data_IF_479708857150
#
_entry.id   IF_479708857150
#
_cell.length_a   1.000
_cell.length_b   1.000
_cell.length_c   1.000
_cell.angle_alpha   90.00
_cell.angle_beta   90.00
_cell.angle_gamma   90.00
#
_symmetry.space_group_name_H-M   'P 1'
#
loop_
_entity.id
_entity.type
_entity.pdbx_description
1 polymer ?
#
# COMPACT_ATOMS: atom_id res chain seq x y z
N UNK A 1 9.51 -14.09 22.30
CA UNK A 1 7.81 -14.95 22.43
C UNK A 1 7.14 -16.04 20.89
N UNK A 2 7.28 -15.02 19.94
CA UNK A 2 6.62 -15.73 18.64
C UNK A 2 7.97 -16.62 17.44
N UNK A 3 9.62 -16.90 18.12
CA UNK A 3 10.42 -17.46 17.77
C UNK A 3 10.29 -19.01 18.42
N UNK A 4 9.75 -18.83 19.34
CA UNK A 4 9.74 -20.61 20.78
C UNK A 4 8.64 -20.74 20.35
N UNK A 5 7.75 -20.45 19.24
CA UNK A 5 6.40 -21.11 18.47
C UNK A 5 7.06 -22.02 17.49
N UNK A 6 8.21 -21.64 16.80
CA UNK A 6 8.77 -22.07 15.40
C UNK A 6 10.21 -22.93 15.59
N UNK A 7 10.74 -22.76 16.95
CA UNK A 7 12.08 -23.76 16.87
C UNK A 7 12.11 -24.40 18.68
N UNK A 8 12.23 -25.56 18.73
CA UNK A 8 12.80 -26.72 19.42
C UNK A 8 12.38 -27.78 19.45
N UNK A 9 13.79 -28.78 18.79
CA UNK A 9 13.88 -30.44 18.90
C UNK A 9 13.25 -30.92 17.33
N UNK A 10 13.27 -32.06 16.90
CA UNK A 10 13.64 -33.21 15.73
C UNK A 10 11.61 -33.69 16.71
N UNK A 11 11.38 -32.80 17.68
CA UNK A 11 9.99 -33.68 18.13
C UNK A 11 8.73 -32.71 18.26
N UNK A 12 9.24 -31.49 17.72
CA UNK A 12 8.28 -30.35 18.15
C UNK A 12 6.89 -30.01 17.11
N UNK A 13 5.90 -30.29 17.86
CA UNK A 13 4.62 -30.58 17.36
C UNK A 13 4.47 -29.59 17.34
N UNK A 14 4.31 -29.13 15.37
CA UNK A 14 3.69 -28.15 14.73
C UNK A 14 2.41 -27.20 15.19
N UNK A 15 2.53 -26.47 15.85
CA UNK A 15 1.32 -25.71 16.43
C UNK A 15 0.64 -25.47 15.27
N UNK A 16 -0.65 -26.03 14.72
CA UNK A 16 -1.49 -25.67 13.85
C UNK A 16 -2.16 -24.07 13.61
N UNK A 17 -2.72 -23.48 14.65
CA UNK A 17 -2.62 -22.05 14.74
C UNK A 17 -1.22 -21.21 14.38
N UNK A 18 -0.42 -21.55 15.11
CA UNK A 18 0.99 -20.85 14.33
C UNK A 18 1.23 -20.96 13.04
N UNK A 19 1.15 -22.44 12.11
CA UNK A 19 0.92 -22.72 10.75
C UNK A 19 0.11 -21.90 10.00
N UNK A 20 -1.11 -21.47 10.45
CA UNK A 20 -2.29 -20.89 9.54
C UNK A 20 -2.09 -19.40 9.50
N UNK A 21 -1.16 -19.05 10.34
CA UNK A 21 -1.13 -17.49 10.09
C UNK A 21 0.30 -17.11 10.58
N UNK A 22 1.13 -18.27 9.52
CA UNK A 22 2.65 -18.45 9.06
C UNK A 22 2.27 -18.24 7.68
N UNK A 23 1.98 -19.18 7.00
CA UNK A 23 0.90 -19.60 6.12
C UNK A 23 0.13 -18.64 5.13
N UNK A 24 -0.25 -17.77 6.15
CA UNK A 24 -0.88 -16.27 5.25
C UNK A 24 -2.39 -17.08 4.87
N UNK A 25 -2.82 -18.33 5.77
CA UNK A 25 -4.10 -18.71 5.28
C UNK A 25 -5.22 -18.30 5.70
N UNK A 26 -5.10 -18.19 7.12
CA UNK A 26 -6.02 -17.46 8.07
C UNK A 26 -5.25 -16.80 9.40
N UNK A 27 -5.37 -15.79 9.84
CA UNK A 27 -5.37 -15.30 11.59
C UNK A 27 -3.43 -14.40 11.08
N UNK A 28 -3.71 -13.52 11.94
CA UNK A 28 -2.59 -12.84 12.25
C UNK A 28 -1.67 -12.92 13.54
N UNK A 29 -0.68 -12.11 13.62
CA UNK A 29 0.15 -12.21 14.85
C UNK A 29 -0.60 -11.11 16.19
N UNK A 30 -1.83 -10.18 15.54
CA UNK A 30 -2.42 -9.76 16.38
C UNK A 30 -3.15 -11.07 17.33
N UNK A 31 -3.76 -11.43 15.99
CA UNK A 31 -4.90 -11.95 16.70
C UNK A 31 -4.74 -13.94 17.28
N UNK A 32 -3.22 -14.11 17.43
CA UNK A 32 -2.69 -15.21 18.26
C UNK A 32 -2.11 -14.01 19.18
N UNK A 33 -1.64 -13.30 20.06
CA UNK A 33 -1.59 -12.45 20.90
C UNK A 33 -3.06 -12.48 21.66
N UNK A 34 -4.24 -12.25 21.29
CA UNK A 34 -5.13 -12.52 21.56
C UNK A 34 -5.52 -13.64 22.52
N UNK A 35 -5.06 -14.69 21.89
CA UNK A 35 -5.62 -15.75 22.29
C UNK A 35 -4.82 -16.48 23.01
N UNK A 36 -3.38 -16.48 22.91
CA UNK A 36 -2.56 -16.52 23.99
C UNK A 36 -1.49 -15.99 24.79
N UNK A 37 -1.89 -14.60 24.68
CA UNK A 37 -0.66 -14.04 25.22
C UNK A 37 -1.95 -13.23 26.20
N UNK A 38 -1.78 -11.91 25.56
CA UNK A 38 -2.71 -11.36 26.60
C UNK A 38 -3.78 -9.91 25.68
N UNK A 39 -5.17 -9.93 26.16
CA UNK A 39 -5.49 -8.90 24.76
C UNK A 39 -5.18 -7.39 25.40
N UNK A 40 -4.86 -7.15 26.08
CA UNK A 40 -4.24 -5.61 25.73
C UNK A 40 -5.52 -4.75 26.20
N UNK A 41 -5.10 -2.77 25.73
CA UNK A 41 -5.63 -2.20 26.13
C UNK A 41 -6.76 -1.91 25.34
N UNK A 42 -7.64 -1.59 25.11
CA UNK A 42 -9.21 -0.86 25.02
C UNK A 42 -9.28 0.21 24.73
N UNK A 43 -10.22 0.53 23.46
CA UNK A 43 -10.73 2.32 23.03
C UNK A 43 -11.83 2.01 23.99
N UNK A 44 -12.39 3.24 24.16
CA UNK A 44 -13.42 3.63 24.57
C UNK A 44 -14.25 3.66 23.20
N UNK A 45 -15.40 4.07 23.03
CA UNK A 45 -16.30 4.98 21.65
C UNK A 45 -15.88 6.26 21.39
N UNK A 46 -15.22 6.94 22.41
CA UNK A 46 -14.65 8.55 21.61
C UNK A 46 -13.26 8.27 21.32
N UNK A 47 -12.82 7.01 21.12
CA UNK A 47 -11.02 7.16 21.06
C UNK A 47 -10.41 7.04 21.66
N UNK A 48 -10.59 7.64 22.70
CA UNK A 48 -9.59 7.42 24.10
C UNK A 48 -9.44 5.57 24.67
N UNK A 49 -7.81 5.93 24.78
CA UNK A 49 -7.25 4.68 25.46
C UNK A 49 -7.75 4.64 26.91
N UNK A 50 -8.76 2.99 27.17
CA UNK A 50 -8.95 3.08 28.47
C UNK A 50 -7.29 2.55 29.59
N UNK A 51 -6.86 2.81 30.37
CA UNK A 51 -5.99 2.86 30.92
C UNK A 51 -5.86 1.75 31.40
N UNK A 52 -6.93 1.15 32.28
CA UNK A 52 -7.21 -0.51 32.66
C UNK A 52 -6.51 -1.53 31.67
N UNK A 53 -5.46 -2.11 31.61
CA UNK A 53 -5.68 -3.58 30.71
C UNK A 53 -6.39 -4.67 30.57
N UNK A 54 -6.54 -5.45 29.62
CA UNK A 54 -7.12 -6.51 29.89
C UNK A 54 -5.88 -7.32 29.78
N UNK A 55 -5.56 -8.21 30.99
CA UNK A 55 -4.52 -9.16 31.15
C UNK A 55 -4.51 -10.11 30.46
N UNK A 56 -6.00 -10.70 30.47
CA UNK A 56 -6.59 -12.52 30.46
C UNK A 56 -6.35 -12.23 29.09
N UNK A 57 -6.29 -13.99 28.55
CA UNK A 57 -6.70 -14.09 27.36
C UNK A 57 -7.59 -14.73 27.11
N UNK A 58 -8.12 -15.34 25.43
CA UNK A 58 -9.45 -16.17 24.85
C UNK A 58 -8.82 -17.22 26.05
N UNK A 59 -7.55 -18.08 25.71
CA UNK A 59 -7.62 -18.90 26.74
C UNK A 59 -8.11 -19.45 28.04
N UNK A 60 -6.95 -18.25 28.81
CA UNK A 60 -7.48 -18.28 30.28
C UNK A 60 -9.09 -17.79 30.97
N UNK A 61 -9.65 -17.14 29.57
CA UNK A 61 -11.20 -16.97 29.73
C UNK A 61 -10.85 -15.45 30.38
N UNK A 62 -12.06 -14.16 30.32
CA UNK A 62 -12.22 -13.24 30.90
C UNK A 62 -13.30 -12.96 32.05
N UNK A 63 -12.53 -12.01 32.97
CA UNK A 63 -13.55 -11.87 33.89
C UNK A 63 -14.67 -11.00 33.64
N UNK A 64 -15.86 -11.02 34.13
CA UNK A 64 -16.77 -10.09 33.47
C UNK A 64 -16.80 -8.36 33.09
N UNK A 65 -15.72 -7.80 33.95
CA UNK A 65 -15.38 -6.64 34.19
C UNK A 65 -14.30 -6.72 32.33
N UNK A 66 -13.42 -7.38 32.35
CA UNK A 66 -12.86 -7.13 31.11
C UNK A 66 -13.39 -7.11 29.90
N UNK A 67 -14.65 -8.16 30.15
CA UNK A 67 -15.03 -8.76 28.72
C UNK A 67 -16.26 -7.49 28.60
N UNK A 68 -16.90 -6.72 29.77
CA UNK A 68 -17.36 -5.23 29.22
C UNK A 68 -16.49 -4.10 29.17
N UNK A 69 -15.58 -3.69 29.32
CA UNK A 69 -14.54 -3.17 28.61
C UNK A 69 -14.08 -3.36 27.33
N UNK A 70 -14.53 -4.47 27.02
CA UNK A 70 -13.80 -5.06 25.80
C UNK A 70 -15.50 -5.15 24.96
N UNK A 71 -16.32 -4.65 25.03
CA UNK A 71 -17.26 -4.87 24.42
C UNK A 71 -17.52 -3.32 24.13
N UNK A 72 -17.53 -2.46 24.36
CA UNK A 72 -17.00 -1.14 24.21
C UNK A 72 -16.54 -0.87 22.61
N UNK A 73 -15.27 -1.24 22.20
CA UNK A 73 -14.48 -0.90 21.13
C UNK A 73 -15.11 -2.03 20.07
N UNK A 74 -15.83 -3.11 20.71
CA UNK A 74 -16.04 -4.36 19.44
C UNK A 74 -17.92 -3.69 19.17
N UNK A 75 -18.59 -3.52 19.85
CA UNK A 75 -19.69 -2.16 19.33
C UNK A 75 -19.26 -1.13 18.44
N UNK A 76 -18.73 -0.52 18.88
CA UNK A 76 -18.35 0.87 17.89
C UNK A 76 -17.81 0.04 16.72
N UNK A 77 -16.79 -0.54 16.68
CA UNK A 77 -16.70 -0.93 15.44
C UNK A 77 -17.05 -1.65 14.59
N UNK A 78 -18.50 -2.65 14.76
CA UNK A 78 -19.60 -3.06 14.33
C UNK A 78 -20.69 -1.85 13.67
N UNK A 79 -20.80 -1.25 14.64
CA UNK A 79 -21.56 0.32 13.97
C UNK A 79 -20.70 0.97 13.09
N UNK A 80 -19.95 0.98 13.25
CA UNK A 80 -18.73 2.46 12.27
C UNK A 80 -18.58 1.30 10.65
N UNK A 81 -18.46 -0.09 10.98
CA UNK A 81 -18.95 -1.03 9.70
C UNK A 81 -20.03 -1.08 9.31
N UNK A 82 -21.44 -0.64 9.86
CA UNK A 82 -22.59 -0.69 9.41
C UNK A 82 -23.01 0.96 8.50
N UNK A 83 -22.41 2.06 9.36
CA UNK A 83 -22.67 2.91 9.10
C UNK A 83 -22.14 3.64 7.84
N UNK A 84 -20.59 3.28 7.90
CA UNK A 84 -19.46 3.68 6.96
C UNK A 84 -19.65 3.21 5.31
N UNK A 85 -20.28 1.85 5.57
CA UNK A 85 -20.08 1.41 4.36
C UNK A 85 -20.86 1.97 3.27
N UNK A 86 -22.24 2.34 3.70
CA UNK A 86 -23.55 3.45 3.01
C UNK A 86 -22.69 4.62 2.79
N UNK A 87 -21.81 5.53 2.83
CA UNK A 87 -20.17 6.04 2.73
C UNK A 87 -19.69 6.12 1.32
N UNK A 88 -19.08 4.58 1.37
CA UNK A 88 -18.06 4.09 0.83
C UNK A 88 -18.95 4.12 -0.74
N UNK A 89 -20.36 3.30 -0.32
CA UNK A 89 -21.27 3.26 -1.86
C UNK A 89 -21.45 4.27 -2.39
N UNK A 90 -21.84 5.46 -1.99
CA UNK A 90 -22.47 6.62 -1.84
C UNK A 90 -21.37 7.51 -2.67
N UNK A 91 -19.98 7.06 -2.15
CA UNK A 91 -18.40 7.61 -3.64
C UNK A 91 -18.55 7.01 -4.73
N UNK A 92 -18.54 6.38 -4.47
CA UNK A 92 -18.75 4.87 -5.73
C UNK A 92 -19.44 5.98 -6.78
N UNK A 93 -20.53 5.59 -6.34
CA UNK A 93 -22.09 6.25 -7.16
C UNK A 93 -21.56 7.62 -7.51
N UNK A 94 -21.02 8.45 -7.05
CA UNK A 94 -21.04 10.08 -7.01
C UNK A 94 -19.77 9.53 -8.30
N UNK A 95 -19.02 8.99 -8.09
CA UNK A 95 -17.37 8.40 -8.63
C UNK A 95 -18.03 8.02 -10.35
N UNK A 96 -18.83 7.11 -10.01
CA UNK A 96 -19.54 6.81 -11.64
C UNK A 96 -20.12 7.80 -12.11
N UNK A 97 -21.05 8.72 -11.55
CA UNK A 97 -21.81 9.67 -11.97
C UNK A 97 -21.33 10.42 -12.54
N UNK A 98 -19.72 10.56 -12.46
CA UNK A 98 -18.51 11.86 -13.46
C UNK A 98 -18.13 11.04 -14.01
N UNK A 99 -17.93 9.93 -13.84
CA UNK A 99 -16.85 9.55 -15.16
C UNK A 99 -17.50 8.21 -15.96
N UNK A 100 -18.65 8.35 -16.03
CA UNK A 100 -19.04 7.37 -16.97
C UNK A 100 -19.38 7.95 -18.51
N UNK A 101 -18.82 9.47 -18.83
CA UNK A 101 -18.45 9.41 -20.14
C UNK A 101 -17.14 9.16 -20.55
N UNK A 102 -16.27 9.11 -19.73
CA UNK A 102 -15.33 8.85 -20.25
C UNK A 102 -14.76 7.30 -20.54
N UNK A 103 -14.79 7.50 -22.08
CA UNK A 103 -14.46 6.30 -22.99
C UNK A 103 -13.36 6.29 -23.70
N UNK A 104 -12.95 5.36 -24.35
CA UNK A 104 -12.08 5.28 -25.42
C UNK A 104 -12.24 5.07 -26.66
N UNK A 105 -12.21 6.58 -27.24
CA UNK A 105 -12.97 6.91 -28.71
C UNK A 105 -12.17 6.65 -30.01
N UNK A 106 -10.33 7.16 -29.90
CA UNK A 106 -9.90 6.93 -30.94
C UNK A 106 -8.36 6.72 -30.17
N UNK A 107 -7.57 5.77 -31.04
CA UNK A 107 -6.15 4.92 -30.60
C UNK A 107 -5.40 6.33 -30.46
N UNK A 108 -5.21 7.44 -31.05
CA UNK A 108 -4.13 8.92 -30.79
C UNK A 108 -4.55 10.13 -30.97
N UNK A 109 -4.81 10.94 -29.70
CA UNK A 109 -4.95 12.56 -30.12
C UNK A 109 -3.65 13.54 -30.64
N UNK A 110 -2.59 12.90 -30.76
CA UNK A 110 -1.85 13.89 -31.47
C UNK A 110 -1.06 14.32 -30.60
N UNK A 111 -0.91 14.39 -28.81
CA UNK A 111 -0.93 15.15 -28.35
C UNK A 111 0.65 15.00 -27.98
N UNK A 112 1.05 16.51 -27.67
CA UNK A 112 2.66 16.11 -27.59
C UNK A 112 2.93 16.52 -25.74
N UNK A 113 1.86 16.75 -24.86
CA UNK A 113 2.11 16.77 -23.29
C UNK A 113 1.69 15.66 -22.90
N UNK A 114 2.68 15.75 -21.71
CA UNK A 114 2.73 14.59 -21.20
C UNK A 114 2.82 15.05 -19.63
N UNK A 115 3.22 13.65 -18.71
CA UNK A 115 3.45 14.07 -17.23
C UNK A 115 4.51 13.65 -17.04
N UNK A 116 5.35 14.46 -16.38
CA UNK A 116 6.76 13.30 -15.82
C UNK A 116 6.57 12.62 -14.78
N UNK A 117 7.22 11.02 -14.57
CA UNK A 117 6.86 10.49 -13.70
C UNK A 117 8.00 9.69 -13.03
N UNK A 118 8.24 9.70 -11.74
CA UNK A 118 9.41 9.34 -10.96
C UNK A 118 9.07 8.64 -9.53
N UNK A 119 10.07 7.70 -9.07
CA UNK A 119 9.54 6.89 -8.09
C UNK A 119 9.29 7.65 -7.05
N UNK A 120 8.26 6.81 -5.81
CA UNK A 120 7.84 8.02 -4.49
C UNK A 120 9.07 7.34 -3.76
N UNK A 121 9.60 8.53 -2.90
CA UNK A 121 10.44 8.44 -1.93
C UNK A 121 9.86 9.05 -0.95
N UNK A 122 9.56 8.20 0.41
CA UNK A 122 9.43 8.56 1.58
C UNK A 122 10.51 8.53 2.78
N UNK A 123 10.93 9.74 3.24
CA UNK A 123 11.50 9.01 4.47
C UNK A 123 12.89 8.87 4.10
N UNK A 124 13.42 8.81 3.20
CA UNK A 124 14.79 7.98 2.42
C UNK A 124 14.17 6.51 1.95
N UNK A 125 13.16 6.09 2.24
CA UNK A 125 12.52 4.77 1.27
C UNK A 125 11.75 4.80 0.27
N UNK A 126 12.51 4.29 -0.44
CA UNK A 126 11.60 4.38 -2.13
C UNK A 126 10.32 3.18 -1.77
N UNK A 127 9.01 4.22 -1.56
CA UNK A 127 7.66 3.05 -1.16
C UNK A 127 7.06 2.76 -2.52
N UNK A 128 7.07 3.30 -3.64
CA UNK A 128 6.74 3.37 -5.28
C UNK A 128 7.52 3.14 -6.36
N UNK A 129 8.64 1.92 -6.68
CA UNK A 129 9.50 2.02 -7.56
C UNK A 129 8.73 3.14 -9.12
N UNK A 130 9.62 3.62 -9.55
CA UNK A 130 9.64 3.86 -10.95
C UNK A 130 8.72 2.78 -11.84
N UNK A 131 9.33 1.81 -11.87
CA UNK A 131 8.85 0.19 -12.80
C UNK A 131 7.84 0.16 -12.66
N UNK A 132 6.55 0.25 -11.73
CA UNK A 132 5.32 -0.23 -11.13
C UNK A 132 4.31 1.08 -11.80
N UNK A 133 5.08 1.90 -11.40
CA UNK A 133 4.15 3.41 -12.45
C UNK A 133 4.24 3.74 -13.72
N UNK A 134 5.19 3.01 -14.78
CA UNK A 134 5.51 3.10 -15.85
C UNK A 134 4.82 2.25 -16.81
N UNK A 135 4.61 0.91 -16.25
CA UNK A 135 4.29 -0.21 -16.87
C UNK A 135 2.83 -0.09 -17.36
N UNK A 136 3.16 -0.71 -18.17
CA UNK A 136 1.44 -0.24 -19.35
C UNK A 136 1.15 1.34 -19.77
N UNK A 137 2.04 2.11 -19.67
CA UNK A 137 2.13 3.40 -19.92
C UNK A 137 2.97 3.44 -21.02
N UNK A 138 2.45 4.79 -22.18
CA UNK A 138 3.03 4.91 -23.24
C UNK A 138 3.99 5.84 -23.23
N UNK A 139 5.08 5.63 -23.51
CA UNK A 139 5.88 6.64 -23.60
C UNK A 139 6.29 8.19 -24.67
N UNK A 140 6.20 9.32 -23.89
CA UNK A 140 5.95 10.38 -24.36
C UNK A 140 7.31 10.64 -25.50
N UNK A 141 8.47 10.39 -24.87
CA UNK A 141 9.65 10.48 -25.54
C UNK A 141 10.63 9.25 -25.96
N UNK A 142 11.70 9.31 -26.69
CA UNK A 142 12.50 8.40 -26.98
C UNK A 142 13.20 7.91 -25.76
N UNK A 143 13.25 7.09 -24.90
CA UNK A 143 13.37 6.16 -23.53
C UNK A 143 14.66 6.35 -24.32
N UNK A 144 16.35 6.83 -23.60
CA UNK A 144 17.59 6.31 -24.05
C UNK A 144 18.47 5.98 -23.01
N UNK A 145 19.06 4.88 -23.23
CA UNK A 145 20.40 4.89 -22.21
C UNK A 145 21.81 5.37 -22.76
N UNK A 146 22.44 5.95 -22.29
CA UNK A 146 23.72 6.92 -22.47
C UNK A 146 24.51 5.75 -23.39
N UNK A 147 24.65 4.96 -22.85
CA UNK A 147 25.99 3.53 -23.20
C UNK A 147 25.34 2.75 -24.70
N UNK A 148 23.85 2.72 -25.05
CA UNK A 148 23.84 1.98 -25.77
C UNK A 148 23.56 2.54 -27.58
N UNK A 149 23.34 3.92 -26.85
CA UNK A 149 23.23 5.10 -28.38
C UNK A 149 21.68 4.62 -28.99
N UNK A 150 21.10 3.12 -29.16
CA UNK A 150 19.55 3.35 -29.19
C UNK A 150 18.70 3.65 -28.30
N UNK A 151 17.27 3.82 -28.44
CA UNK A 151 16.33 4.18 -27.45
C UNK A 151 15.56 2.92 -27.26
N UNK A 152 15.98 2.59 -26.16
CA UNK A 152 15.02 1.53 -25.36
C UNK A 152 13.52 1.19 -25.85
N UNK A 153 13.14 2.34 -25.77
CA UNK A 153 11.63 2.39 -25.71
C UNK A 153 11.30 3.55 -27.02
N UNK A 154 10.60 3.90 -28.04
CA UNK A 154 10.30 4.94 -29.22
C UNK A 154 9.12 5.53 -28.26
N UNK A 155 9.18 7.25 -28.67
CA UNK A 155 7.93 7.68 -28.45
C UNK A 155 6.53 7.16 -29.13
N UNK A 156 5.92 6.76 -28.31
CA UNK A 156 4.69 6.46 -28.80
C UNK A 156 4.71 4.74 -28.52
N UNK A 157 5.60 3.88 -28.33
CA UNK A 157 5.60 2.53 -27.68
C UNK A 157 4.93 2.20 -26.20
N UNK A 158 4.24 1.20 -26.23
CA UNK A 158 3.94 1.23 -25.04
C UNK A 158 5.21 0.44 -24.30
N UNK A 159 5.45 0.72 -23.03
CA UNK A 159 6.29 0.62 -21.46
C UNK A 159 6.07 -1.21 -21.43
N UNK A 160 6.23 -1.88 -21.24
CA UNK A 160 6.23 -3.25 -21.14
C UNK A 160 7.15 -3.96 -20.13
N UNK A 161 7.00 -5.02 -19.32
CA UNK A 161 7.71 -5.58 -18.30
C UNK A 161 9.12 -5.47 -18.60
N UNK A 162 9.03 -6.19 -19.46
CA UNK A 162 10.94 -6.12 -20.01
C UNK A 162 11.54 -4.99 -20.41
N UNK A 163 10.80 -4.04 -20.80
CA UNK A 163 11.38 -2.68 -20.91
C UNK A 163 11.43 -1.72 -19.50
N UNK A 164 10.63 -1.75 -19.02
CA UNK A 164 10.33 -1.35 -17.39
C UNK A 164 11.75 -1.89 -16.74
N UNK A 165 11.76 -3.07 -16.77
CA UNK A 165 13.39 -3.10 -16.19
C UNK A 165 14.26 -3.42 -16.72
N UNK A 166 14.77 -3.26 -17.82
CA UNK A 166 15.87 -2.18 -18.50
C UNK A 166 16.03 -1.05 -18.06
N UNK A 167 14.73 0.07 -17.73
CA UNK A 167 15.15 1.27 -17.13
C UNK A 167 15.11 1.23 -15.65
N UNK A 168 14.31 0.40 -15.00
CA UNK A 168 14.88 0.64 -13.73
C UNK A 168 16.69 -0.07 -13.14
N UNK A 169 17.22 -0.82 -14.59
CA UNK A 169 18.47 -1.57 -14.11
C UNK A 169 19.32 0.05 -15.28
N UNK A 170 18.60 0.67 -15.57
CA UNK A 170 19.94 1.42 -16.43
C UNK A 170 19.88 3.23 -15.16
N UNK A 171 19.15 2.82 -13.95
CA UNK A 171 19.18 4.02 -12.98
C UNK A 171 18.29 5.30 -13.53
N UNK A 172 17.72 4.90 -14.49
CA UNK A 172 16.66 6.25 -14.85
C UNK A 172 15.70 6.81 -14.06
N UNK A 173 15.60 7.66 -13.09
CA UNK A 173 14.73 8.30 -12.12
C UNK A 173 13.62 8.83 -12.73
N UNK A 174 13.82 9.36 -13.52
CA UNK A 174 12.11 10.22 -14.61
C UNK A 174 11.61 9.65 -15.93
N UNK A 175 10.19 9.36 -16.13
CA UNK A 175 10.56 9.00 -17.93
C UNK A 175 9.37 10.21 -17.88
N UNK A 176 9.43 10.90 -19.10
CA UNK A 176 8.25 11.74 -19.67
C UNK A 176 6.90 10.88 -20.22
N UNK A 177 5.26 9.89 -19.74
CA UNK A 177 4.50 9.38 -20.40
C UNK A 177 3.52 10.51 -20.82
N UNK A 178 2.63 9.68 -21.80
CA UNK A 178 1.15 9.90 -21.95
C UNK A 178 0.49 9.93 -20.73
N UNK A 179 -0.21 10.80 -20.67
CA UNK A 179 -1.56 10.61 -19.59
C UNK A 179 -2.88 10.92 -20.05
N UNK A 180 -4.18 10.47 -19.47
CA UNK A 180 -5.08 10.77 -19.56
C UNK A 180 -5.51 12.31 -19.33
N UNK A 181 -4.77 12.95 -18.23
CA UNK A 181 -4.73 14.45 -18.06
C UNK A 181 -4.23 15.43 -19.10
N UNK A 182 -3.64 14.81 -20.00
CA UNK A 182 -3.06 15.73 -20.51
C UNK A 182 -3.60 15.45 -22.27
N UNK A 183 -5.06 14.24 -22.43
CA UNK A 183 -5.44 14.06 -23.84
C UNK A 183 -6.09 15.25 -24.25
N UNK A 184 -5.47 15.50 -25.34
CA UNK A 184 -6.35 16.47 -26.15
C UNK A 184 -7.46 16.64 -26.64
N UNK A 185 -8.28 14.92 -26.39
CA UNK A 185 -9.65 15.08 -27.23
C UNK A 185 -10.72 15.37 -26.65
N UNK A 186 -11.63 15.93 -27.54
CA UNK A 186 -12.74 16.70 -26.41
C UNK A 186 -13.64 15.78 -25.75
N UNK A 187 -14.09 14.37 -26.23
CA UNK A 187 -15.03 13.67 -25.91
C UNK A 187 -14.40 12.15 -25.83
N UNK A 188 -14.31 11.68 -24.27
CA UNK A 188 -13.57 10.55 -24.09
C UNK A 188 -12.09 10.79 -24.05
N UNK A 189 -11.10 9.70 -23.68
CA UNK A 189 -9.73 9.67 -24.03
C UNK A 189 -9.13 9.00 -25.47
N UNK A 190 -7.99 8.74 -25.81
CA UNK A 190 -7.51 7.71 -26.46
C UNK A 190 -6.85 6.66 -26.14
N UNK A 191 -6.39 5.90 -26.88
CA UNK A 191 -5.98 4.81 -26.62
C UNK A 191 -5.11 4.74 -25.63
N UNK A 192 -3.72 5.91 -26.52
CA UNK A 192 -2.14 6.17 -26.22
C UNK A 192 -2.18 6.85 -25.09
N UNK A 193 -2.89 7.50 -24.56
CA UNK A 193 -2.96 8.08 -23.27
C UNK A 193 -3.33 7.72 -22.37
N UNK A 194 -4.10 6.74 -22.19
CA UNK A 194 -4.91 5.66 -21.24
C UNK A 194 -3.94 4.49 -21.39
N UNK A 195 -3.14 3.73 -22.20
CA UNK A 195 -2.50 2.64 -22.29
C UNK A 195 -3.09 1.32 -22.26
N UNK A 196 -2.57 0.50 -21.31
CA UNK A 196 -2.64 -1.04 -20.98
C UNK A 196 -3.94 -1.30 -20.23
N UNK A 197 -5.02 -2.08 -21.11
CA UNK A 197 -6.23 -2.28 -19.21
C UNK A 197 -5.10 -3.48 -18.96
N UNK A 198 -5.37 -3.12 -17.43
CA UNK A 198 -4.90 -4.05 -16.52
C UNK A 198 -5.53 -5.35 -16.42
N UNK A 199 -6.90 -5.30 -16.76
CA UNK A 199 -7.66 -7.13 -16.59
C UNK A 199 -7.15 -7.70 -17.94
N UNK A 200 -6.80 -7.29 -19.15
CA UNK A 200 -6.75 -8.22 -20.12
C UNK A 200 -4.95 -8.59 -20.44
N UNK A 201 -4.17 -7.32 -19.78
CA UNK A 201 -2.97 -7.47 -20.06
C UNK A 201 -2.64 -6.82 -21.14
N UNK A 202 -3.32 -6.18 -22.06
CA UNK A 202 -3.03 -5.66 -23.62
C UNK A 202 -3.61 -4.09 -23.78
N UNK A 203 -3.35 -3.60 -24.85
CA UNK A 203 -3.74 -2.10 -24.79
C UNK A 203 -5.53 -2.51 -24.88
N UNK A 204 -6.20 -1.27 -24.08
CA UNK A 204 -7.19 -0.61 -23.77
C UNK A 204 -8.06 -0.92 -25.79
N UNK A 205 -9.35 -1.06 -25.39
CA UNK A 205 -10.06 -1.60 -26.92
C UNK A 205 -10.92 -0.11 -27.38
N UNK A 206 -10.81 0.08 -28.45
CA UNK A 206 -12.09 1.33 -28.71
C UNK A 206 -13.39 0.82 -28.06
N UNK A 207 -14.10 1.99 -27.34
CA UNK A 207 -15.09 2.02 -26.98
C UNK A 207 -15.14 1.14 -25.28
N UNK A 208 -14.08 0.84 -24.91
CA UNK A 208 -13.52 0.83 -23.51
C UNK A 208 -14.03 1.75 -22.36
N UNK A 209 -15.24 1.31 -21.91
CA UNK A 209 -15.53 2.47 -20.45
C UNK A 209 -14.59 2.73 -19.03
N UNK A 210 -13.77 3.10 -19.54
CA UNK A 210 -12.54 3.54 -18.59
C UNK A 210 -12.88 4.00 -17.36
N UNK A 211 -13.58 5.23 -17.45
CA UNK A 211 -13.91 5.74 -16.15
C UNK A 211 -15.17 5.24 -15.38
N UNK A 212 -15.63 4.36 -15.83
CA UNK A 212 -16.65 3.33 -14.62
C UNK A 212 -15.52 2.21 -13.81
N UNK A 213 -14.80 1.63 -15.19
CA UNK A 213 -13.77 0.99 -14.58
C UNK A 213 -12.81 1.55 -13.33
N UNK A 214 -12.23 2.76 -13.66
CA UNK A 214 -11.59 3.65 -12.68
C UNK A 214 -11.92 4.05 -11.29
N UNK A 215 -13.94 4.33 -11.37
CA UNK A 215 -14.55 4.53 -10.38
C UNK A 215 -14.50 3.69 -9.75
N UNK A 216 -14.92 2.11 -10.37
CA UNK A 216 -14.80 0.85 -9.49
C UNK A 216 -13.87 0.24 -9.00
N UNK A 217 -12.36 0.44 -9.31
CA UNK A 217 -11.30 0.06 -9.08
C UNK A 217 -10.54 1.08 -7.62
N UNK A 218 -11.50 2.60 -7.43
CA UNK A 218 -11.45 3.22 -6.44
C UNK A 218 -12.94 2.92 -5.44
N UNK A 219 -13.70 2.20 -5.98
CA UNK A 219 -14.58 2.62 -5.29
C UNK A 219 -14.83 0.92 -4.35
N UNK A 220 -14.74 0.23 -4.42
CA UNK A 220 -14.45 -1.49 -4.19
C UNK A 220 -13.36 -1.62 -3.00
N UNK A 221 -12.22 -1.06 -3.53
CA UNK A 221 -11.20 -1.28 -2.58
C UNK A 221 -11.21 -0.53 -0.92
N UNK A 222 -12.03 0.98 -1.82
CA UNK A 222 -12.40 1.90 -0.22
C UNK A 222 -13.56 1.68 0.50
N UNK A 223 -14.66 0.76 -0.29
CA UNK A 223 -15.19 0.44 0.75
C UNK A 223 -14.86 -0.80 1.87
N UNK A 224 -14.13 -1.85 0.69
CA UNK A 224 -13.00 -3.16 1.45
C UNK A 224 -12.00 -2.56 2.64
N UNK A 225 -11.67 -1.40 2.36
CA UNK A 225 -10.72 -0.68 3.47
C UNK A 225 -11.29 -0.22 5.00
N UNK A 226 -12.37 0.64 4.58
CA UNK A 226 -13.57 0.70 5.02
C UNK A 226 -14.15 -0.44 6.62
N UNK A 227 -15.09 -1.52 5.80
CA UNK A 227 -15.23 -2.53 6.52
C UNK A 227 -13.65 -3.12 7.44
N UNK A 228 -12.74 -3.51 6.45
CA UNK A 228 -11.15 -4.43 7.19
C UNK A 228 -10.84 -3.30 8.50
N UNK A 229 -10.60 -1.91 8.37
CA UNK A 229 -10.04 -1.45 9.57
C UNK A 229 -10.71 -1.21 10.67
N UNK A 230 -11.86 -1.18 11.10
CA UNK A 230 -12.33 -0.86 12.20
C UNK A 230 -13.14 -2.13 12.87
N UNK A 231 -12.80 -3.16 12.36
CA UNK A 231 -13.34 -4.83 12.83
C UNK A 231 -12.02 -5.01 13.78
N UNK A 232 -11.21 -4.31 13.77
CA UNK A 232 -9.98 -4.86 14.79
C UNK A 232 -9.85 -3.72 15.95
N UNK A 233 -11.20 -2.62 15.73
CA UNK A 233 -11.31 -1.52 17.20
C UNK A 233 -11.38 -2.43 18.35
N UNK A 234 -10.92 -3.30 18.89
CA UNK A 234 -10.74 -3.97 20.43
C UNK A 234 -9.83 -3.71 20.81
N UNK A 235 -8.29 -3.74 19.92
CA UNK A 235 -7.17 -3.72 20.16
C UNK A 235 -6.14 -2.63 19.58
N UNK A 236 -5.72 -1.28 20.62
CA UNK A 236 -4.70 -0.65 20.53
C UNK A 236 -3.45 -1.23 20.42
N UNK A 237 -2.38 -1.11 18.60
CA UNK A 237 -1.32 -1.10 18.42
C UNK A 237 -1.09 -0.33 17.66
N UNK A 238 0.13 -0.11 18.21
CA UNK A 238 1.02 1.04 17.78
C UNK A 238 2.36 0.54 16.93
N UNK A 239 2.09 0.76 15.37
CA UNK A 239 3.40 0.27 15.15
C UNK A 239 4.40 1.05 15.24
N UNK A 240 5.48 0.30 15.58
CA UNK A 240 6.68 0.90 16.02
C UNK A 240 7.62 1.46 14.52
N UNK A 241 7.73 2.85 14.33
CA UNK A 241 8.87 3.05 13.53
C UNK A 241 10.37 2.53 13.25
N UNK A 242 10.52 2.48 12.54
CA UNK A 242 12.11 1.69 13.02
C UNK A 242 13.17 2.56 12.80
N UNK A 243 13.47 2.53 14.10
CA UNK A 243 14.62 3.49 14.62
C UNK A 243 15.84 3.31 13.95
N UNK A 244 16.50 2.50 12.64
CA UNK A 244 17.69 2.21 12.07
C UNK A 244 17.13 2.58 11.00
N UNK A 245 18.77 3.67 10.28
CA UNK A 245 18.51 4.29 9.10
C UNK A 245 19.68 3.13 8.45
N UNK A 246 19.26 2.57 7.16
CA UNK A 246 20.58 1.56 6.30
C UNK A 246 20.76 2.43 5.09
N UNK A 247 22.25 2.30 5.22
CA UNK A 247 22.78 3.40 3.63
C UNK A 247 22.49 2.43 2.52
N UNK A 248 22.06 2.54 1.37
CA UNK A 248 21.63 1.37 -0.03
C UNK A 248 22.53 1.61 -0.32
N UNK A 249 23.42 2.55 -0.81
CA UNK A 249 24.90 2.59 -1.53
C UNK A 249 26.18 2.70 -0.62
N UNK A 250 27.20 2.24 -1.58
CA UNK A 250 28.66 2.22 -0.96
C UNK A 250 28.94 3.93 -1.13
N UNK A 251 29.39 4.46 0.25
CA UNK A 251 29.85 5.59 0.25
C UNK A 251 30.03 5.71 1.58
N UNK A 252 30.99 7.16 1.45
CA UNK A 252 31.78 7.57 2.66
C UNK A 252 30.54 8.36 3.75
N UNK A 253 30.48 8.14 4.91
CA UNK A 253 29.64 8.64 6.18
C UNK A 253 29.65 10.08 6.22
N UNK A 254 29.46 11.15 6.54
CA UNK A 254 29.91 12.44 7.30
C UNK A 254 29.00 12.99 7.90
N UNK A 255 29.03 13.13 9.52
CA UNK A 255 28.35 13.42 10.35
C UNK A 255 28.46 15.50 9.92
N UNK A 256 27.18 16.02 10.05
CA UNK A 256 27.37 17.45 10.18
C UNK A 256 26.98 17.62 11.37
N UNK A 257 27.62 18.70 12.20
CA UNK A 257 26.97 19.19 13.54
C UNK A 257 26.58 18.19 14.55
N UNK A 258 26.80 17.11 14.09
CA UNK A 258 26.90 16.24 15.67
C UNK A 258 27.23 16.05 16.84
N UNK A 259 26.51 16.40 18.41
CA UNK A 259 27.05 16.90 19.16
C UNK A 259 26.25 15.19 19.84
N UNK A 260 27.51 14.66 20.17
CA UNK A 260 27.30 13.57 20.82
C UNK A 260 28.28 13.37 22.77
N UNK A 261 27.64 12.38 23.33
CA UNK A 261 27.67 12.64 24.96
C UNK A 261 28.31 10.54 25.27
N UNK A 262 28.97 10.05 25.98
CA UNK A 262 29.57 9.25 26.46
C UNK A 262 28.65 8.45 27.16
N UNK A 263 27.62 7.67 27.08
CA UNK A 263 26.61 6.97 28.43
C UNK A 263 27.76 6.07 29.55
N UNK A 264 27.00 6.33 30.48
CA UNK A 264 27.88 5.11 31.46
C UNK A 264 28.36 3.81 31.03
N UNK A 265 28.20 2.99 30.10
CA UNK A 265 28.24 1.60 29.29
C UNK A 265 29.06 1.98 28.47
N UNK A 266 29.68 3.32 28.18
CA UNK A 266 30.78 3.59 26.87
C UNK A 266 30.10 3.22 25.57
N UNK A 267 28.69 3.65 25.66
CA UNK A 267 27.88 4.01 24.15
C UNK A 267 28.35 5.51 24.03
N UNK A 268 28.90 5.54 22.59
CA UNK A 268 28.38 7.36 22.22
C UNK A 268 27.01 7.24 21.64
N UNK A 269 26.36 8.24 22.38
CA UNK A 269 24.83 8.83 22.28
C UNK A 269 24.98 10.14 21.19
N UNK A 270 24.02 10.23 20.72
CA UNK A 270 23.63 11.74 19.62
C UNK A 270 22.36 12.60 20.71
N UNK A 271 23.31 13.32 21.13
CA UNK A 271 22.55 14.30 22.00
C UNK A 271 21.38 15.20 21.45
#
# INVERSE_FOLDING_TARGET
MFEGLGKEGLTAHFNPIYMMAQSGARGSRLQIRQLAGMRGLMAKPSGEIIETPVTSNFREGLTVLEYFLSTHGGRKGLADTALKTANSGYLTRRLVDVAQDVIITQEDCGTLNGITVAGVYEGGEEIIPLKDRILGRVALDDILIPRLGEPIVKAGEEIVEETAEVIREAGIEEVRIRSVLSCELKNGVCQKCYGRNLATGVLVELGGAVGVIAAQSIGEPGTQLTMRTFHIGGTASRLVERSEIVARNEGLVHFHNLRTVENREGKTVVL
#
